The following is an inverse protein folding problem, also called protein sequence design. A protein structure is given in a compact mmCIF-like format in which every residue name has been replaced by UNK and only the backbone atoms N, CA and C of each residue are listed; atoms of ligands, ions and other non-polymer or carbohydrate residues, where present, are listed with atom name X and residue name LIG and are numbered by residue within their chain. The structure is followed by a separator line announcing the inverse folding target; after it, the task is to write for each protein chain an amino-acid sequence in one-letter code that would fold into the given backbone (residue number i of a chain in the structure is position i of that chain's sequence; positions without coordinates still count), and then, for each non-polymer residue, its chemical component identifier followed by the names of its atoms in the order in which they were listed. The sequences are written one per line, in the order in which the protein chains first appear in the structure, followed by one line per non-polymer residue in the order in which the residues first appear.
data_IF_173390092763
#
_entry.id   IF_173390092763
#
_cell.length_a   1.000
_cell.length_b   1.000
_cell.length_c   1.000
_cell.angle_alpha   90.00
_cell.angle_beta   90.00
_cell.angle_gamma   90.00
#
_symmetry.space_group_name_H-M   'P 1'
#
loop_
_entity.id
_entity.type
_entity.pdbx_description
1 polymer ?
#
# COMPACT_ATOMS: atom_id res chain seq x y z
N UNK A 1 -34.76 59.26 96.02
CA UNK A 1 -34.41 58.82 97.27
C UNK A 1 -32.54 59.12 97.06
N UNK A 2 -32.20 59.01 98.23
CA UNK A 2 -31.22 59.63 98.51
C UNK A 2 -29.46 59.55 97.71
N UNK A 3 -28.99 60.58 98.05
CA UNK A 3 -27.32 60.76 97.12
C UNK A 3 -26.41 59.39 98.68
N UNK A 4 -25.13 59.21 98.08
CA UNK A 4 -24.43 60.71 98.32
C UNK A 4 -22.90 60.60 97.25
N UNK A 5 -22.24 61.95 96.70
CA UNK A 5 -20.76 62.50 97.53
C UNK A 5 -19.92 61.99 96.25
N UNK A 6 -18.77 62.56 95.72
CA UNK A 6 -18.19 63.00 96.27
C UNK A 6 -17.60 64.24 94.94
N UNK A 7 -17.45 65.74 95.48
CA UNK A 7 -16.54 67.12 94.92
C UNK A 7 -14.93 66.63 95.51
N UNK A 8 -14.35 67.30 95.31
CA UNK A 8 -13.48 68.41 94.30
C UNK A 8 -12.04 68.39 94.01
N UNK A 9 -12.02 69.58 93.10
CA UNK A 9 -10.47 69.75 93.68
C UNK A 9 -9.39 69.62 92.05
N UNK A 10 -9.41 70.79 91.72
CA UNK A 10 -8.71 72.28 91.18
C UNK A 10 -7.02 71.43 90.34
N UNK A 11 -6.86 72.38 89.63
CA UNK A 11 -5.75 73.54 89.26
C UNK A 11 -5.62 73.76 87.72
N UNK A 12 -5.97 75.10 87.58
CA UNK A 12 -5.70 75.50 86.66
C UNK A 12 -3.94 76.18 86.59
N UNK A 13 -3.01 76.28 86.15
CA UNK A 13 -2.09 76.60 85.87
C UNK A 13 -1.43 77.16 84.46
N UNK A 14 -1.64 78.73 84.02
CA UNK A 14 -1.04 78.91 82.63
C UNK A 14 0.20 79.33 83.21
N UNK A 15 1.44 78.48 82.65
CA UNK A 15 2.29 79.36 82.35
C UNK A 15 2.74 79.16 80.82
N UNK A 16 2.88 80.59 80.64
CA UNK A 16 3.09 80.82 79.56
C UNK A 16 5.22 81.09 79.18
N UNK A 17 5.67 80.43 77.67
CA UNK A 17 6.35 80.94 77.20
C UNK A 17 7.12 80.90 76.15
N UNK A 18 7.31 81.57 75.08
CA UNK A 18 7.98 81.15 73.94
C UNK A 18 7.93 80.56 73.19
N UNK A 19 7.53 80.58 71.89
CA UNK A 19 7.53 80.14 70.44
C UNK A 19 7.23 78.69 69.32
N UNK A 20 6.61 79.54 68.46
CA UNK A 20 6.39 78.70 67.61
C UNK A 20 4.91 77.97 67.48
N UNK A 21 3.78 77.74 66.74
CA UNK A 21 2.60 77.04 66.77
C UNK A 21 3.05 75.61 66.80
N UNK A 22 2.28 75.41 67.71
CA UNK A 22 3.01 73.74 68.52
C UNK A 22 1.87 73.11 67.51
N UNK A 23 2.42 72.66 66.17
CA UNK A 23 2.20 71.65 65.02
C UNK A 23 1.18 70.71 65.85
N UNK A 24 -0.15 70.12 64.99
CA UNK A 24 -0.89 69.23 65.62
C UNK A 24 0.01 67.90 65.87
N UNK A 25 -0.32 67.36 67.11
CA UNK A 25 0.73 66.30 67.71
C UNK A 25 1.58 65.23 66.30
N UNK A 26 0.43 64.75 65.55
CA UNK A 26 0.74 63.69 64.71
C UNK A 26 1.84 64.60 63.34
N UNK A 27 1.62 65.70 63.43
CA UNK A 27 2.65 66.34 62.40
C UNK A 27 4.20 67.10 63.10
N UNK A 28 4.73 66.53 64.13
CA UNK A 28 5.72 66.66 64.58
C UNK A 28 6.90 66.29 63.53
N UNK A 29 7.50 67.55 62.99
CA UNK A 29 8.50 67.21 61.87
C UNK A 29 10.08 66.72 62.34
N UNK A 30 10.44 66.82 63.95
CA UNK A 30 11.42 66.30 64.52
C UNK A 30 10.93 64.72 64.25
N UNK A 31 10.10 63.96 64.18
CA UNK A 31 10.09 62.44 64.27
C UNK A 31 10.20 61.91 62.61
N UNK A 32 10.19 62.70 61.40
CA UNK A 32 10.15 62.17 60.37
C UNK A 32 11.06 61.55 59.83
N UNK A 33 12.47 62.26 60.67
CA UNK A 33 13.85 61.81 59.90
C UNK A 33 13.85 60.22 60.22
N UNK A 34 13.55 60.06 61.44
CA UNK A 34 12.99 58.26 62.02
C UNK A 34 12.36 57.60 61.68
N UNK A 35 11.52 57.96 60.75
CA UNK A 35 10.23 57.19 59.99
C UNK A 35 10.84 56.78 58.71
N UNK A 36 11.49 57.85 58.51
CA UNK A 36 12.00 58.34 56.84
C UNK A 36 13.29 57.12 56.88
N UNK A 37 14.23 56.68 58.20
CA UNK A 37 15.39 55.97 58.40
C UNK A 37 14.53 54.55 58.19
N UNK A 38 13.90 54.50 58.94
CA UNK A 38 12.95 53.28 59.49
C UNK A 38 11.96 52.82 58.12
N UNK A 39 11.51 53.49 57.48
CA UNK A 39 11.00 53.35 56.15
C UNK A 39 11.81 52.80 54.82
N UNK A 40 12.73 53.38 54.88
CA UNK A 40 14.28 53.40 54.24
C UNK A 40 15.46 51.66 54.57
N UNK A 41 14.78 51.80 55.47
CA UNK A 41 15.66 50.24 56.04
C UNK A 41 14.83 48.88 55.64
N UNK A 42 13.63 49.30 56.02
CA UNK A 42 12.19 47.64 55.60
C UNK A 42 11.75 47.71 54.08
N UNK A 43 11.79 49.04 53.36
CA UNK A 43 11.47 49.41 52.23
C UNK A 43 12.92 48.30 51.31
N UNK A 44 14.01 49.16 51.87
CA UNK A 44 15.41 48.18 51.08
C UNK A 44 15.40 46.91 51.23
N UNK A 45 15.31 45.99 52.71
CA UNK A 45 15.10 44.43 52.90
C UNK A 45 14.16 44.63 52.19
N UNK A 46 12.78 44.64 51.99
CA UNK A 46 11.81 44.43 51.05
C UNK A 46 12.08 44.28 49.70
N UNK A 47 12.69 45.46 48.96
CA UNK A 47 13.51 45.37 48.07
C UNK A 47 14.18 44.33 47.52
N UNK A 48 15.30 44.11 48.30
CA UNK A 48 16.28 43.15 48.09
C UNK A 48 15.88 41.76 48.00
N UNK A 49 14.43 41.31 49.01
CA UNK A 49 14.05 39.90 48.72
C UNK A 49 13.21 40.06 47.54
N UNK A 50 12.71 40.65 47.25
CA UNK A 50 11.73 41.25 45.62
C UNK A 50 12.89 40.90 44.39
N UNK A 51 14.18 41.38 44.95
CA UNK A 51 15.20 41.61 43.45
C UNK A 51 15.77 40.41 43.99
N UNK A 52 15.92 39.27 44.53
CA UNK A 52 16.80 38.11 44.78
C UNK A 52 15.86 36.51 44.45
N UNK A 53 15.12 36.95 45.64
CA UNK A 53 14.37 36.35 45.32
C UNK A 53 12.72 35.78 44.75
N UNK A 54 11.84 36.57 44.40
CA UNK A 54 10.82 36.56 44.06
C UNK A 54 10.91 37.15 42.54
N UNK A 55 11.37 37.98 42.16
CA UNK A 55 11.73 38.67 40.81
C UNK A 55 12.24 37.06 39.84
N UNK A 56 13.43 36.72 40.22
CA UNK A 56 13.84 35.26 39.53
C UNK A 56 12.83 33.67 39.81
N UNK A 57 12.63 33.76 40.49
CA UNK A 57 11.52 32.72 40.59
C UNK A 57 10.17 33.19 39.75
N UNK A 58 9.78 34.02 39.59
CA UNK A 58 8.59 34.47 38.31
C UNK A 58 9.26 34.31 37.40
N UNK A 59 10.44 34.53 36.79
CA UNK A 59 11.49 34.57 35.65
C UNK A 59 11.57 33.01 35.33
N UNK A 60 11.77 32.05 36.55
CA UNK A 60 11.95 30.87 35.94
C UNK A 60 10.99 30.31 35.68
N UNK A 61 9.89 30.50 36.12
CA UNK A 61 8.90 29.95 35.94
C UNK A 61 8.38 30.25 34.46
N UNK A 62 8.08 31.16 33.89
CA UNK A 62 7.59 31.57 32.71
C UNK A 62 8.75 31.24 31.88
N UNK A 63 9.96 31.75 32.20
CA UNK A 63 10.91 30.83 30.91
C UNK A 63 10.65 29.23 30.54
N UNK A 64 10.40 28.11 31.86
CA UNK A 64 10.13 26.64 31.75
C UNK A 64 8.67 26.46 31.24
N UNK A 65 7.93 27.49 31.31
CA UNK A 65 6.73 27.06 30.41
C UNK A 65 6.99 27.43 29.27
N UNK A 66 7.91 28.58 28.44
CA UNK A 66 8.19 28.74 27.53
C UNK A 66 9.42 27.50 26.78
N UNK A 67 10.11 27.24 27.20
CA UNK A 67 10.91 25.87 26.90
C UNK A 67 9.72 24.53 27.15
N UNK A 68 9.08 24.46 28.04
CA UNK A 68 8.34 23.17 27.64
C UNK A 68 7.23 23.39 26.34
N UNK A 69 6.79 24.87 26.31
CA UNK A 69 5.68 25.18 24.70
C UNK A 69 6.58 25.14 23.43
N UNK A 70 7.67 25.04 23.74
CA UNK A 70 9.28 24.75 22.67
C UNK A 70 9.06 23.61 22.55
N UNK A 71 9.38 22.35 23.53
CA UNK A 71 9.76 21.63 23.43
C UNK A 71 8.69 20.87 22.51
N UNK A 72 7.22 20.88 23.24
CA UNK A 72 6.01 19.87 23.02
C UNK A 72 5.73 20.26 21.13
N UNK A 73 6.30 21.91 20.93
CA UNK A 73 5.81 21.91 19.53
C UNK A 73 6.76 21.84 18.53
N UNK A 74 8.10 21.47 19.19
CA UNK A 74 9.36 20.69 18.06
C UNK A 74 8.88 19.25 17.80
N UNK A 75 8.63 18.82 19.51
CA UNK A 75 7.86 16.94 19.05
C UNK A 75 7.05 17.00 18.60
N UNK A 76 6.16 17.71 18.48
CA UNK A 76 4.92 17.55 17.91
C UNK A 76 4.87 17.82 16.22
N UNK A 77 6.02 18.57 16.03
CA UNK A 77 6.80 18.79 14.46
C UNK A 77 7.37 17.69 14.03
N UNK A 78 8.11 17.40 14.67
CA UNK A 78 8.43 16.00 14.54
C UNK A 78 8.19 14.38 14.16
N UNK A 79 7.30 14.82 15.31
CA UNK A 79 6.22 13.53 15.19
C UNK A 79 5.97 13.60 13.57
N UNK A 80 4.72 14.79 13.44
CA UNK A 80 3.90 15.20 12.20
C UNK A 80 4.79 15.15 11.20
N UNK A 81 6.31 15.31 10.80
CA UNK A 81 7.09 15.23 9.78
C UNK A 81 7.84 13.69 9.82
N UNK A 82 7.83 12.81 10.70
CA UNK A 82 7.81 11.36 10.53
C UNK A 82 6.60 10.45 10.40
N UNK A 83 5.22 11.24 10.79
CA UNK A 83 3.80 10.58 10.07
C UNK A 83 3.69 10.79 8.67
N UNK A 84 4.30 11.90 8.24
CA UNK A 84 4.19 12.53 6.72
C UNK A 84 4.80 11.88 5.75
N UNK A 85 6.06 11.22 6.47
CA UNK A 85 7.00 10.66 5.66
C UNK A 85 7.04 9.37 5.44
N UNK A 86 6.38 8.35 6.58
CA UNK A 86 5.97 7.18 6.97
C UNK A 86 4.58 6.81 5.85
N UNK A 87 3.68 7.86 5.73
CA UNK A 87 2.86 7.91 4.69
C UNK A 87 3.33 7.88 3.50
N UNK A 88 3.75 8.91 3.44
CA UNK A 88 4.60 9.10 1.73
C UNK A 88 5.37 8.20 1.31
N UNK A 89 6.28 7.32 2.04
CA UNK A 89 6.88 6.20 1.95
C UNK A 89 5.74 4.77 1.67
N UNK A 90 4.66 4.95 2.41
CA UNK A 90 3.79 4.18 2.37
C UNK A 90 3.08 3.77 0.86
N UNK A 91 2.64 5.01 0.70
CA UNK A 91 1.72 5.14 -0.25
C UNK A 91 2.80 4.72 -1.99
N UNK A 92 4.03 5.24 -1.49
CA UNK A 92 5.08 5.22 -2.57
C UNK A 92 5.25 3.32 -2.75
N UNK A 93 5.79 2.96 -1.97
CA UNK A 93 5.63 1.27 -1.93
C UNK A 93 4.27 0.70 -2.28
N UNK A 94 3.14 1.29 -2.22
CA UNK A 94 1.83 0.33 -2.47
C UNK A 94 1.80 0.85 -3.82
N UNK A 95 2.28 1.72 -4.53
CA UNK A 95 2.30 2.23 -5.98
C UNK A 95 2.58 1.72 -7.12
N UNK A 96 4.22 1.22 -6.11
CA UNK A 96 5.16 0.52 -7.07
C UNK A 96 4.65 -1.12 -6.61
N UNK A 97 4.02 -1.54 -5.79
CA UNK A 97 4.15 -2.56 -6.01
C UNK A 97 2.56 -3.11 -6.51
N UNK A 98 1.92 -2.16 -6.79
CA UNK A 98 0.53 -2.20 -8.04
C UNK A 98 1.17 -1.91 -9.40
N UNK A 99 2.25 -1.38 -9.24
CA UNK A 99 2.87 -1.04 -10.67
C UNK A 99 3.22 -2.74 -11.28
N UNK A 100 4.23 -3.00 -10.37
CA UNK A 100 5.03 -4.52 -10.59
C UNK A 100 4.07 -5.49 -10.68
N UNK A 101 2.84 -5.93 -9.88
CA UNK A 101 1.88 -6.68 -9.80
C UNK A 101 1.34 -6.75 -11.38
N UNK A 102 0.94 -5.54 -11.95
CA UNK A 102 0.12 -5.05 -13.38
C UNK A 102 1.33 -5.63 -14.40
N UNK A 103 2.43 -4.79 -14.14
CA UNK A 103 3.56 -5.25 -14.95
C UNK A 103 4.05 -7.32 -15.08
N UNK A 104 4.17 -7.69 -13.77
CA UNK A 104 4.24 -9.24 -13.74
C UNK A 104 3.07 -9.98 -14.39
N UNK A 105 1.77 -9.28 -13.90
CA UNK A 105 0.55 -10.30 -15.01
C UNK A 105 0.84 -10.24 -16.36
N UNK A 106 1.07 -8.44 -17.05
CA UNK A 106 1.20 -8.88 -18.39
C UNK A 106 2.06 -9.59 -18.76
N UNK A 107 3.51 -9.77 -18.49
CA UNK A 107 4.31 -10.57 -18.95
C UNK A 107 4.49 -11.84 -18.93
N UNK A 108 3.71 -12.19 -17.81
CA UNK A 108 2.66 -13.42 -17.75
C UNK A 108 1.55 -14.15 -18.74
N UNK A 109 0.95 -13.18 -18.36
CA UNK A 109 0.06 -13.14 -19.56
C UNK A 109 0.94 -13.08 -21.05
N UNK A 110 1.86 -12.54 -21.43
CA UNK A 110 1.93 -12.33 -22.62
C UNK A 110 2.88 -14.00 -23.30
N UNK A 111 3.81 -14.02 -21.86
CA UNK A 111 4.63 -15.50 -22.22
C UNK A 111 3.59 -16.74 -21.84
N UNK A 112 2.26 -16.84 -21.71
CA UNK A 112 1.58 -17.88 -21.44
C UNK A 112 1.21 -17.66 -22.97
N UNK A 113 0.82 -16.95 -23.59
CA UNK A 113 0.10 -17.01 -24.96
C UNK A 113 1.45 -17.18 -25.73
N UNK A 114 2.77 -16.94 -25.73
CA UNK A 114 3.68 -17.36 -26.57
C UNK A 114 3.60 -19.08 -26.38
N UNK A 115 3.85 -19.29 -25.42
CA UNK A 115 3.72 -20.61 -24.99
C UNK A 115 2.54 -21.44 -25.40
N UNK A 116 1.35 -21.28 -25.67
CA UNK A 116 -0.03 -21.74 -25.95
C UNK A 116 0.16 -22.11 -27.53
N UNK A 117 0.59 -20.58 -28.13
CA UNK A 117 0.99 -21.02 -29.45
C UNK A 117 2.04 -21.89 -30.23
N UNK A 118 3.50 -21.69 -29.54
CA UNK A 118 4.18 -22.48 -29.46
C UNK A 118 3.57 -24.21 -29.56
N UNK A 119 2.70 -24.61 -28.22
CA UNK A 119 2.89 -25.72 -27.79
C UNK A 119 1.37 -26.39 -29.01
N UNK A 120 0.93 -25.64 -29.76
CA UNK A 120 -0.22 -25.42 -30.83
C UNK A 120 0.23 -25.55 -32.01
N UNK A 121 0.91 -24.72 -32.43
CA UNK A 121 2.08 -25.65 -33.49
C UNK A 121 2.62 -26.48 -33.42
N UNK A 122 3.22 -27.48 -32.53
CA UNK A 122 3.59 -28.56 -32.13
C UNK A 122 2.81 -29.50 -32.89
N UNK A 123 1.76 -29.18 -31.44
CA UNK A 123 0.84 -30.53 -31.98
C UNK A 123 -0.07 -30.70 -33.05
N UNK A 124 -0.58 -29.21 -33.72
CA UNK A 124 -0.80 -29.26 -35.15
C UNK A 124 0.20 -29.92 -36.01
N UNK A 125 1.52 -29.40 -35.99
CA UNK A 125 2.93 -30.52 -36.66
C UNK A 125 2.91 -31.95 -36.81
N UNK A 126 2.80 -32.26 -35.05
CA UNK A 126 2.13 -33.15 -34.80
C UNK A 126 1.28 -34.37 -35.53
N UNK A 127 -0.44 -33.51 -35.66
CA UNK A 127 -1.24 -34.15 -36.28
C UNK A 127 -0.86 -34.90 -37.64
N UNK A 128 -0.31 -33.54 -38.35
CA UNK A 128 -0.65 -33.40 -39.61
C UNK A 128 0.54 -34.68 -40.11
N UNK A 129 1.03 -34.85 -39.01
CA UNK A 129 2.23 -36.20 -39.75
C UNK A 129 1.42 -37.28 -39.24
N UNK A 130 0.47 -37.46 -38.44
CA UNK A 130 -0.58 -38.69 -38.15
C UNK A 130 -1.63 -38.72 -39.09
N UNK A 131 -1.90 -37.18 -39.84
CA UNK A 131 -2.85 -37.66 -40.80
C UNK A 131 -2.54 -38.03 -42.40
N UNK A 132 -1.41 -37.70 -42.68
CA UNK A 132 -0.06 -37.97 -44.00
C UNK A 132 0.22 -39.62 -43.16
N UNK A 133 0.04 -40.21 -42.64
CA UNK A 133 0.30 -41.80 -41.84
C UNK A 133 -0.83 -42.59 -42.34
N UNK A 134 -1.97 -42.19 -41.76
CA UNK A 134 -3.64 -42.51 -41.92
C UNK A 134 -3.70 -42.61 -43.15
N UNK A 135 -3.44 -41.79 -44.03
CA UNK A 135 -4.04 -41.82 -45.62
C UNK A 135 -2.84 -42.44 -46.28
N UNK A 136 -1.50 -42.49 -46.31
CA UNK A 136 -1.26 -43.67 -46.79
C UNK A 136 -1.46 -45.12 -46.42
N UNK A 137 -1.73 -45.46 -44.79
CA UNK A 137 -2.22 -46.75 -44.71
C UNK A 137 -3.36 -46.79 -45.26
N UNK A 138 -4.70 -45.66 -44.81
CA UNK A 138 -5.83 -46.46 -45.99
C UNK A 138 -5.64 -46.50 -47.92
N UNK A 139 -4.92 -45.89 -48.23
CA UNK A 139 -4.51 -46.24 -49.63
C UNK A 139 -3.84 -47.67 -49.40
N UNK A 140 -2.48 -47.54 -48.85
CA UNK A 140 -2.32 -49.30 -48.51
C UNK A 140 -3.34 -50.26 -48.96
N UNK A 141 -4.51 -49.94 -47.61
CA UNK A 141 -4.71 -51.22 -47.08
C UNK A 141 -6.46 -50.98 -48.15
N UNK A 142 -6.63 -50.01 -49.26
CA UNK A 142 -7.90 -49.57 -50.02
C UNK A 142 -7.00 -50.98 -51.40
N UNK A 143 -5.80 -50.41 -51.80
CA UNK A 143 -5.22 -51.47 -52.67
C UNK A 143 -4.76 -52.51 -52.65
N UNK A 144 -5.26 -53.14 -51.97
CA UNK A 144 -4.63 -54.58 -51.32
C UNK A 144 -6.07 -54.89 -51.16
N UNK A 145 -6.65 -54.42 -50.71
CA UNK A 145 -8.60 -55.41 -50.53
C UNK A 145 -8.78 -55.31 -52.43
N UNK A 146 -8.67 -53.72 -53.05
CA UNK A 146 -8.70 -54.14 -54.44
C UNK A 146 -8.59 -55.36 -55.34
N UNK A 147 -7.12 -55.29 -55.12
CA UNK A 147 -6.47 -56.29 -55.48
C UNK A 147 -6.82 -58.03 -55.13
N UNK A 148 -7.06 -58.13 -54.20
CA UNK A 148 -8.20 -59.22 -53.24
C UNK A 148 -9.46 -59.37 -54.16
N UNK A 149 -10.10 -58.42 -54.31
CA UNK A 149 -11.23 -58.46 -55.07
C UNK A 149 -10.98 -58.93 -56.33
N UNK A 150 -10.32 -58.57 -57.36
CA UNK A 150 -9.75 -58.72 -58.10
C UNK A 150 -9.11 -59.88 -58.64
N UNK A 151 -8.74 -60.49 -57.69
CA UNK A 151 -8.06 -62.36 -57.21
C UNK A 151 -9.45 -62.90 -57.15
N UNK A 152 -10.56 -62.60 -56.33
CA UNK A 152 -11.32 -63.39 -56.17
C UNK A 152 -12.21 -63.55 -57.60
N UNK A 153 -12.69 -62.20 -58.30
CA UNK A 153 -13.29 -62.32 -59.51
C UNK A 153 -12.81 -63.19 -60.22
N UNK A 154 -11.27 -62.79 -60.40
CA UNK A 154 -10.80 -63.88 -61.17
C UNK A 154 -11.11 -65.78 -61.52
N UNK A 155 -10.76 -65.96 -60.40
CA UNK A 155 -11.07 -67.23 -59.54
C UNK A 155 -12.43 -67.93 -59.81
N UNK A 156 -13.91 -67.18 -59.50
CA UNK A 156 -14.90 -67.57 -59.80
C UNK A 156 -15.39 -67.00 -60.79
N UNK A 157 -14.62 -66.27 -61.93
CA UNK A 157 -14.79 -66.29 -63.30
C UNK A 157 -14.67 -67.16 -63.79
N UNK A 158 -12.92 -68.20 -63.69
CA UNK A 158 -12.49 -68.87 -64.21
C UNK A 158 -13.51 -70.65 -63.66
N UNK A 159 -13.98 -70.07 -62.33
CA UNK A 159 -14.77 -71.44 -61.95
C UNK A 159 -15.91 -71.44 -62.59
N UNK A 160 -16.89 -70.49 -62.88
CA UNK A 160 -18.21 -70.55 -63.69
C UNK A 160 -17.68 -71.01 -65.54
N UNK A 161 -16.79 -70.39 -65.82
CA UNK A 161 -16.34 -70.79 -67.16
C UNK A 161 -15.67 -72.16 -67.40
N UNK A 162 -15.22 -72.83 -66.36
CA UNK A 162 -14.89 -74.90 -66.62
C UNK A 162 -16.62 -75.41 -66.07
N UNK A 163 -17.07 -74.88 -65.55
CA UNK A 163 -18.66 -75.11 -65.31
C UNK A 163 -19.47 -75.09 -66.25
N UNK A 164 -19.45 -74.04 -67.67
CA UNK A 164 -19.68 -74.21 -68.60
C UNK A 164 -18.92 -75.08 -69.78
N UNK A 165 -17.42 -74.51 -70.24
CA UNK A 165 -17.02 -75.20 -71.47
C UNK A 165 -16.51 -76.82 -71.31
N UNK A 166 -16.76 -77.25 -69.45
CA UNK A 166 -16.33 -78.53 -68.97
C UNK A 166 -14.63 -78.85 -69.54
N UNK A 167 -13.66 -78.13 -69.36
CA UNK A 167 -12.44 -77.81 -69.84
C UNK A 167 -12.04 -77.02 -68.66
N UNK A 168 -11.01 -77.39 -67.91
CA UNK A 168 -10.16 -76.16 -67.38
C UNK A 168 -9.51 -75.05 -68.23
N UNK A 169 -10.05 -74.31 -67.83
CA UNK A 169 -9.05 -72.75 -68.21
C UNK A 169 -7.68 -73.02 -67.75
N UNK A 170 -6.32 -72.73 -68.31
CA UNK A 170 -5.19 -72.43 -68.07
C UNK A 170 -5.27 -70.49 -67.20
N UNK A 171 -4.43 -70.58 -65.98
CA UNK A 171 -4.73 -69.18 -65.55
C UNK A 171 -4.58 -67.96 -67.15
N UNK A 172 -3.07 -68.19 -67.92
CA UNK A 172 -2.59 -67.59 -68.61
C UNK A 172 -3.75 -67.49 -69.42
N UNK A 173 -4.02 -68.03 -69.92
CA UNK A 173 -5.53 -67.69 -70.34
C UNK A 173 -6.28 -66.93 -70.28
N UNK A 174 -6.69 -66.64 -68.98
CA UNK A 174 -7.87 -66.16 -67.93
C UNK A 174 -7.19 -64.75 -67.96
N UNK A 175 -6.32 -64.08 -67.67
CA UNK A 175 -4.66 -63.16 -67.70
C UNK A 175 -5.14 -62.41 -69.32
N UNK A 176 -4.57 -63.50 -70.16
CA UNK A 176 -5.15 -62.96 -71.42
C UNK A 176 -6.33 -62.15 -71.76
N UNK A 177 -7.10 -62.99 -71.73
CA UNK A 177 -8.75 -62.47 -71.63
C UNK A 177 -9.02 -60.76 -70.99
N UNK A 178 -8.72 -61.35 -69.63
CA UNK A 178 -8.89 -59.97 -69.08
C UNK A 178 -8.01 -58.79 -69.18
N UNK A 179 -7.17 -59.18 -69.50
CA UNK A 179 -6.13 -58.17 -70.18
C UNK A 179 -6.89 -56.89 -71.51
N UNK A 180 -7.51 -58.15 -72.24
CA UNK A 180 -7.29 -57.74 -73.69
C UNK A 180 -8.86 -56.89 -73.57
N UNK A 181 -9.49 -57.10 -71.91
CA UNK A 181 -10.46 -56.39 -71.91
C UNK A 181 -10.28 -55.04 -70.76
N UNK A 182 -9.27 -54.70 -70.82
CA UNK A 182 -8.88 -53.48 -70.18
C UNK A 182 -8.30 -52.53 -70.79
N UNK A 183 -8.56 -52.28 -72.39
CA UNK A 183 -8.59 -51.05 -73.21
C UNK A 183 -10.21 -50.41 -72.89
N UNK A 184 -10.55 -49.19 -72.66
CA UNK A 184 -11.61 -48.27 -72.24
C UNK A 184 -11.65 -47.51 -71.35
N UNK A 185 -11.61 -47.59 -70.38
CA UNK A 185 -11.54 -46.21 -68.89
C UNK A 185 -10.73 -45.04 -69.15
N UNK A 186 -9.90 -44.66 -70.06
CA UNK A 186 -9.23 -43.56 -69.76
C UNK A 186 -9.62 -42.26 -71.14
N UNK A 187 -10.78 -42.21 -71.06
CA UNK A 187 -11.63 -41.52 -71.54
C UNK A 187 -13.46 -40.60 -70.91
N UNK A 188 -13.06 -40.20 -70.30
CA UNK A 188 -14.47 -39.10 -70.21
C UNK A 188 -13.59 -38.36 -69.15
N UNK A 189 -13.79 -37.22 -69.40
CA UNK A 189 -13.31 -35.60 -68.77
C UNK A 189 -13.91 -35.27 -67.43
#
# INVERSE_FOLDING_TARGET
MAQPAQTPATQSEVGKDAGGHAAFPPFDSATFPSQLLWLAITFGALYYVMAKKALPAIGATIEQRRARIAKDIDEATAMQQKADAAAAAHQKSLTEARARAQSLARATRDQLAADADAKRQSVEAELAVKFAEAERQIAATRTQAMSQVSAIARDAAGAIVERLIGRAVTPAALDAALAAQKPNSSGEA
#
